data_IF_925031664846
#
_entry.id   IF_925031664846
#
_cell.length_a   1.000
_cell.length_b   1.000
_cell.length_c   1.000
_cell.angle_alpha   90.00
_cell.angle_beta   90.00
_cell.angle_gamma   90.00
#
_symmetry.space_group_name_H-M   'P 1'
#
loop_
_entity.id
_entity.type
_entity.pdbx_description
1 polymer ?
#
# COMPACT_ATOMS: atom_id res chain seq x y z
N UNK A 1 -8.74 -2.07 5.65
CA UNK A 1 -8.96 -0.70 5.43
C UNK A 1 -8.97 -0.26 3.94
N UNK A 2 -9.48 0.26 3.47
CA UNK A 2 -9.43 0.67 1.71
C UNK A 2 -8.12 1.28 2.06
N UNK A 3 -7.06 1.03 0.61
CA UNK A 3 -5.97 1.64 0.74
C UNK A 3 -6.09 3.56 0.17
N UNK A 4 -6.95 3.36 -0.77
CA UNK A 4 -7.64 4.99 -1.12
C UNK A 4 -7.49 5.98 -0.79
N UNK A 5 -8.92 5.04 0.80
CA UNK A 5 -9.34 6.28 1.54
C UNK A 5 -8.05 6.20 2.73
N UNK A 6 -7.38 5.63 2.92
CA UNK A 6 -6.13 5.46 3.74
C UNK A 6 -5.20 7.23 3.57
N UNK A 7 -4.98 7.04 1.89
CA UNK A 7 -4.72 7.91 1.32
C UNK A 7 -4.75 9.23 0.96
N UNK A 8 -6.44 9.30 1.03
CA UNK A 8 -7.32 10.42 1.28
C UNK A 8 -7.02 11.24 2.16
N UNK A 9 -7.56 10.20 3.33
CA UNK A 9 -6.70 10.85 4.95
C UNK A 9 -5.67 11.58 5.22
N UNK A 10 -4.18 10.59 4.16
CA UNK A 10 -2.91 11.40 4.27
C UNK A 10 -2.71 12.10 3.80
N UNK A 11 -3.85 13.51 2.66
CA UNK A 11 -3.76 14.39 1.74
C UNK A 11 -2.48 14.59 1.09
N UNK A 12 -2.40 13.19 0.20
CA UNK A 12 -1.50 12.73 -0.96
C UNK A 12 -1.60 14.01 -1.53
N UNK A 13 -0.39 14.15 -1.96
CA UNK A 13 -0.34 15.34 -3.06
C UNK A 13 -0.13 15.26 -3.94
N UNK A 14 -0.61 15.53 -5.43
CA UNK A 14 -0.97 15.68 -6.70
C UNK A 14 0.03 15.31 -7.33
N UNK A 15 1.45 15.61 -6.59
CA UNK A 15 3.19 15.27 -7.14
C UNK A 15 3.23 14.21 -7.08
N UNK A 16 2.72 13.04 -6.09
CA UNK A 16 3.01 12.43 -5.72
C UNK A 16 2.48 10.93 -6.82
N UNK A 17 3.33 10.35 -7.37
CA UNK A 17 3.37 9.35 -8.56
C UNK A 17 3.62 7.93 -7.96
N UNK A 18 4.10 7.67 -7.11
CA UNK A 18 5.19 6.37 -6.69
C UNK A 18 4.41 6.62 -5.27
N UNK A 19 4.10 4.98 -4.61
CA UNK A 19 3.76 4.74 -3.37
C UNK A 19 4.95 3.43 -2.95
N UNK A 20 5.33 4.05 -2.19
CA UNK A 20 6.75 2.66 -1.16
C UNK A 20 6.58 1.67 -0.37
N UNK A 21 5.82 1.10 -0.53
CA UNK A 21 5.39 0.02 0.94
C UNK A 21 6.74 -0.48 1.57
N UNK A 22 6.83 -0.63 2.66
CA UNK A 22 8.46 -1.42 3.40
C UNK A 22 7.97 -2.63 4.48
N UNK A 23 8.28 -3.05 4.20
CA UNK A 23 8.05 -4.21 5.33
C UNK A 23 8.60 -4.33 6.94
N UNK A 24 8.61 -4.86 7.43
CA UNK A 24 9.46 -5.14 8.75
C UNK A 24 11.04 -5.57 8.50
N UNK A 25 11.18 -6.52 7.61
CA UNK A 25 12.28 -7.25 6.97
C UNK A 25 13.06 -6.32 6.20
N UNK A 26 12.52 -5.28 6.03
CA UNK A 26 13.08 -4.26 5.03
C UNK A 26 13.25 -4.62 3.54
N UNK A 27 11.76 -5.70 3.10
CA UNK A 27 11.43 -5.78 2.00
C UNK A 27 10.67 -4.18 1.43
N UNK A 28 11.06 -3.93 0.15
CA UNK A 28 10.03 -2.96 -0.19
C UNK A 28 9.41 -3.18 -1.64
N UNK A 29 7.98 -2.97 -1.58
CA UNK A 29 7.63 -2.69 -3.45
C UNK A 29 6.52 -1.58 -3.76
N UNK A 30 7.28 -1.08 -4.68
CA UNK A 30 6.80 -0.15 -5.22
C UNK A 30 5.96 0.15 -6.53
N UNK A 31 4.77 0.67 -6.23
CA UNK A 31 3.53 0.88 -7.35
C UNK A 31 3.20 2.45 -7.63
N UNK A 32 3.04 2.28 -8.86
CA UNK A 32 2.50 4.13 -9.32
C UNK A 32 1.05 4.29 -8.65
N UNK A 33 0.45 5.32 -7.73
CA UNK A 33 -0.29 6.18 -7.20
C UNK A 33 -1.46 5.79 -8.09
N UNK A 34 -1.12 6.12 -9.94
CA UNK A 34 -2.42 6.06 -10.51
C UNK A 34 -3.35 4.54 -10.91
N UNK A 35 -1.97 3.29 -10.42
CA UNK A 35 -2.71 1.89 -10.63
C UNK A 35 -3.13 1.39 -9.36
N UNK A 36 -2.63 2.39 -7.78
CA UNK A 36 -3.33 2.33 -6.74
C UNK A 36 -4.77 2.95 -6.43
N UNK A 37 -4.85 3.72 -6.96
CA UNK A 37 -6.11 5.03 -7.38
C UNK A 37 -7.42 4.26 -7.56
N UNK A 38 -7.10 3.26 -9.63
CA UNK A 38 -7.61 2.50 -9.87
C UNK A 38 -8.12 1.17 -9.27
N UNK A 39 -7.36 0.62 -8.08
CA UNK A 39 -7.69 -0.41 -7.42
C UNK A 39 -8.34 -0.08 -6.12
N UNK A 40 -10.13 0.04 -6.58
CA UNK A 40 -11.02 0.03 -5.69
C UNK A 40 -10.86 -0.69 -4.35
N UNK A 41 -10.24 -2.33 -4.70
CA UNK A 41 -10.68 -3.15 -3.90
C UNK A 41 -8.82 -3.56 -2.55
N UNK A 42 -8.06 -2.50 -3.27
CA UNK A 42 -6.92 -2.70 -2.45
C UNK A 42 -6.84 -2.20 -1.20
N UNK A 43 -6.30 -2.61 -0.76
CA UNK A 43 -6.38 -2.88 0.97
C UNK A 43 -5.45 -2.87 2.17
N UNK A 44 -5.36 -2.08 3.29
CA UNK A 44 -4.43 -2.58 4.33
C UNK A 44 -5.43 -3.85 5.35
N UNK A 45 -4.66 -4.78 5.64
CA UNK A 45 -5.19 -5.56 6.21
C UNK A 45 -4.64 -6.07 7.93
N UNK A 46 -5.31 -6.00 8.96
CA UNK A 46 -4.35 -7.01 9.58
C UNK A 46 -4.02 -8.51 9.36
N UNK A 47 -2.65 -8.91 9.36
CA UNK A 47 -2.92 -10.21 10.07
C UNK A 47 -3.67 -10.76 11.06
N UNK A 48 -2.92 -12.25 11.14
CA UNK A 48 -3.61 -12.71 12.54
C UNK A 48 -2.75 -12.73 13.14
N UNK A 49 -1.60 -11.93 13.33
CA UNK A 49 -0.80 -11.66 14.53
C UNK A 49 -0.80 -10.11 14.68
N UNK A 50 -1.72 -9.43 14.01
CA UNK A 50 -2.50 -7.99 14.62
C UNK A 50 -1.49 -7.21 13.42
N UNK A 51 -0.08 -7.60 12.72
CA UNK A 51 0.35 -6.76 11.63
C UNK A 51 -0.29 -6.43 10.82
N UNK A 52 0.15 -5.19 9.98
CA UNK A 52 -0.86 -4.58 9.03
C UNK A 52 0.20 -5.39 7.30
N UNK A 53 -0.74 -5.79 6.84
CA UNK A 53 -0.59 -6.06 5.27
C UNK A 53 -0.97 -5.70 4.33
N UNK A 54 -0.45 -5.87 3.06
CA UNK A 54 -1.27 -5.27 2.11
C UNK A 54 -1.65 -6.56 1.05
N UNK A 55 -3.24 -6.10 0.76
CA UNK A 55 -3.95 -6.76 -0.33
C UNK A 55 -4.11 -6.04 -1.79
N UNK A 56 -3.49 -6.91 -2.42
CA UNK A 56 -3.84 -5.66 -3.54
C UNK A 56 -3.91 -6.68 -5.09
N UNK A 57 -5.20 -7.02 -5.33
CA UNK A 57 -6.17 -7.39 -6.01
C UNK A 57 -5.78 -7.33 -7.90
N UNK A 58 -5.42 -7.72 -8.43
CA UNK A 58 -5.29 -7.68 -9.80
C UNK A 58 -3.74 -7.70 -9.89
N UNK A 59 -2.83 -6.97 -8.62
CA UNK A 59 -1.55 -6.51 -8.85
C UNK A 59 -0.41 -7.67 -8.81
N UNK A 60 0.52 -7.56 -9.45
CA UNK A 60 1.80 -8.29 -9.11
C UNK A 60 2.16 -8.98 -7.49
N UNK A 61 2.18 -10.48 -7.63
CA UNK A 61 2.48 -10.63 -6.18
C UNK A 61 3.45 -10.02 -5.21
N UNK A 62 4.69 -9.24 -6.14
CA UNK A 62 5.44 -8.65 -4.93
C UNK A 62 4.80 -7.78 -4.01
N UNK A 63 3.74 -7.10 -4.39
CA UNK A 63 2.79 -5.77 -3.85
C UNK A 63 2.21 -6.62 -2.74
N UNK A 64 1.87 -7.77 -2.75
CA UNK A 64 1.18 -8.76 -1.69
C UNK A 64 2.02 -8.43 -0.14
N UNK A 65 2.54 -7.83 0.45
CA UNK A 65 3.61 -7.52 1.16
C UNK A 65 3.17 -7.79 2.66
N UNK A 66 3.76 -8.61 3.48
CA UNK A 66 3.73 -8.85 4.56
C UNK A 66 4.31 -7.44 5.93
N UNK A 67 3.67 -7.35 7.06
CA UNK A 67 4.06 -6.97 8.05
C UNK A 67 4.88 -5.26 7.35
N UNK A 68 3.51 -4.89 6.41
CA UNK A 68 4.13 -3.41 6.47
C UNK A 68 4.35 -2.65 7.26
N UNK A 69 5.30 -1.48 7.57
CA UNK A 69 5.31 -0.71 8.88
C UNK A 69 5.55 0.81 8.47
N UNK A 70 5.47 1.03 6.95
CA UNK A 70 5.72 2.24 5.94
C UNK A 70 5.10 2.27 5.23
N UNK A 71 4.52 3.66 4.79
CA UNK A 71 3.77 3.87 3.57
C UNK A 71 4.30 5.11 3.24
N UNK A 72 5.04 5.14 1.94
CA UNK A 72 6.15 6.80 1.71
C UNK A 72 4.93 7.21 0.59
N UNK A 73 4.70 7.99 0.31
CA UNK A 73 4.50 8.62 -1.13
C UNK A 73 5.47 9.23 -1.21
N UNK A 74 6.04 9.26 -3.03
CA UNK A 74 7.03 10.04 -3.65
C UNK A 74 6.39 10.97 -4.91
#
# INVERSE_FOLDING_TARGET
>A
MRLNALLDLAQLKPEAVKLVLTAEDGFVGEVAVADVKKCADCLMAFNNEGKVKSVMPGMPSNLWIKNVIKIEAK
#
